data_IF_086970768548
#
_entry.id   IF_086970768548
#
_cell.length_a   1.000
_cell.length_b   1.000
_cell.length_c   1.000
_cell.angle_alpha   90.00
_cell.angle_beta   90.00
_cell.angle_gamma   90.00
#
_symmetry.space_group_name_H-M   'P 1'
#
loop_
_entity.id
_entity.type
_entity.pdbx_description
1 polymer ?
#
# COMPACT_ATOMS: atom_id res chain seq x y z
N UNK A 1 -0.27 0.20 41.33
CA UNK A 1 -1.46 0.14 40.29
C UNK A 1 -1.86 1.09 39.30
N UNK A 2 -1.93 2.64 40.03
CA UNK A 2 -2.28 3.59 39.29
C UNK A 2 -1.88 4.17 37.85
N UNK A 3 -0.28 3.74 37.94
CA UNK A 3 0.66 3.87 36.86
C UNK A 3 0.45 2.52 35.68
N UNK A 4 0.06 1.72 36.26
CA UNK A 4 -0.20 0.88 35.38
C UNK A 4 -1.56 1.01 34.66
N UNK A 5 -2.63 1.58 34.97
CA UNK A 5 -4.00 1.22 34.61
C UNK A 5 -3.96 2.55 33.61
N UNK A 6 -3.23 3.86 33.86
CA UNK A 6 -2.85 4.76 33.17
C UNK A 6 -1.73 4.46 31.67
N UNK A 7 -0.90 3.73 32.23
CA UNK A 7 -0.11 2.82 30.96
C UNK A 7 -1.40 2.35 30.21
N UNK A 8 -2.21 1.42 30.39
CA UNK A 8 -2.88 0.68 29.77
C UNK A 8 -3.83 1.49 28.61
N UNK A 9 -4.47 2.61 29.52
CA UNK A 9 -5.38 3.22 29.19
C UNK A 9 -4.70 4.14 27.78
N UNK A 10 -3.07 4.34 27.93
CA UNK A 10 -2.17 5.16 27.19
C UNK A 10 -1.99 3.96 25.45
N UNK A 11 -2.02 3.26 26.09
CA UNK A 11 -1.17 1.99 24.98
C UNK A 11 -2.51 1.79 23.88
N UNK A 12 -3.76 1.77 24.62
CA UNK A 12 -5.14 1.48 23.87
C UNK A 12 -5.50 2.37 23.20
N UNK A 13 -5.26 3.75 23.56
CA UNK A 13 -5.31 5.13 22.62
C UNK A 13 -4.60 5.69 21.89
N UNK A 14 -3.24 4.89 21.57
CA UNK A 14 -2.72 4.75 20.26
C UNK A 14 -2.57 3.80 19.62
N UNK A 15 -2.87 2.76 20.17
CA UNK A 15 -3.27 1.49 19.26
C UNK A 15 -4.15 1.95 18.60
N UNK A 16 -5.63 2.28 18.67
CA UNK A 16 -6.97 2.40 18.53
C UNK A 16 -6.55 3.90 17.57
N UNK A 17 -5.72 4.76 17.57
CA UNK A 17 -5.66 5.99 16.62
C UNK A 17 -4.67 5.62 15.47
N UNK A 18 -4.02 4.37 16.06
CA UNK A 18 -3.09 3.67 14.82
C UNK A 18 -4.04 3.09 13.51
N UNK A 19 -5.04 2.43 14.33
CA UNK A 19 -5.86 1.25 13.45
C UNK A 19 -7.03 2.46 12.85
N UNK A 20 -7.44 3.58 13.24
CA UNK A 20 -8.52 4.56 12.46
C UNK A 20 -7.25 5.09 11.40
N UNK A 21 -6.19 5.63 11.83
CA UNK A 21 -5.19 5.69 10.72
C UNK A 21 -4.56 5.40 9.58
N UNK A 22 -5.20 3.54 9.59
CA UNK A 22 -4.62 2.64 9.11
C UNK A 22 -5.47 2.00 7.62
N UNK A 23 -6.98 2.41 7.97
CA UNK A 23 -8.57 2.28 6.95
C UNK A 23 -8.10 3.17 5.80
N UNK A 24 -6.79 3.75 5.27
CA UNK A 24 -7.26 4.37 3.55
C UNK A 24 -6.35 3.36 3.07
N UNK A 25 -7.23 2.57 2.33
CA UNK A 25 -6.73 1.80 1.18
C UNK A 25 -6.55 2.19 -0.33
N UNK A 26 -5.40 1.42 -0.23
CA UNK A 26 -4.37 1.77 -2.11
C UNK A 26 -5.12 0.71 -2.61
N UNK A 27 -5.19 1.13 -3.61
CA UNK A 27 -6.16 0.13 -5.20
C UNK A 27 -4.55 -1.21 -5.41
N UNK A 28 -4.88 -2.53 -5.80
CA UNK A 28 -4.72 -2.84 -6.20
C UNK A 28 -3.98 -3.18 -7.46
N UNK A 29 -3.01 -3.99 -7.70
CA UNK A 29 -2.41 -4.01 -9.55
C UNK A 29 -3.29 -5.02 -10.01
N UNK A 30 -3.71 -4.32 -11.47
CA UNK A 30 -4.54 -4.86 -12.05
C UNK A 30 -4.28 -6.64 -12.47
N UNK A 31 -4.42 -7.50 -13.13
CA UNK A 31 -4.09 -8.68 -13.69
C UNK A 31 -4.61 -8.71 -15.38
N UNK A 32 -3.57 -7.94 -15.82
CA UNK A 32 -3.81 -8.41 -17.10
C UNK A 32 -2.24 -8.22 -17.65
N UNK A 33 -2.14 -8.07 -19.29
CA UNK A 33 -1.16 -8.71 -19.95
C UNK A 33 0.48 -7.51 -19.75
N UNK A 34 -0.48 -5.88 -19.38
CA UNK A 34 0.28 -4.92 -19.14
C UNK A 34 1.17 -5.40 -17.85
N UNK A 35 0.65 -5.42 -16.62
CA UNK A 35 1.00 -5.69 -15.52
C UNK A 35 1.28 -7.56 -14.94
N UNK A 36 1.42 -8.17 -15.86
CA UNK A 36 1.01 -9.58 -15.94
C UNK A 36 2.86 -10.53 -15.38
N UNK A 37 3.92 -9.30 -16.67
CA UNK A 37 5.13 -9.39 -16.43
C UNK A 37 6.09 -8.60 -15.49
N UNK A 38 5.30 -7.32 -14.92
CA UNK A 38 5.82 -6.40 -14.28
C UNK A 38 5.80 -6.45 -12.56
N UNK A 39 4.78 -7.74 -12.20
CA UNK A 39 4.35 -7.98 -11.45
C UNK A 39 5.20 -8.52 -10.44
N UNK A 40 6.75 -7.99 -10.57
CA UNK A 40 7.77 -8.67 -10.15
C UNK A 40 8.79 -7.66 -9.93
N UNK A 41 8.48 -7.22 -8.25
CA UNK A 41 9.74 -6.49 -7.80
C UNK A 41 10.46 -5.43 -8.15
N UNK A 42 10.70 -4.85 -9.62
CA UNK A 42 10.97 -3.60 -9.74
C UNK A 42 10.02 -2.53 -9.48
N UNK A 43 10.30 -1.17 -8.70
CA UNK A 43 9.61 0.24 -8.65
C UNK A 43 10.03 0.48 -9.97
N UNK A 44 11.19 0.34 -10.76
CA UNK A 44 11.24 1.36 -11.67
C UNK A 44 10.72 1.17 -13.14
N UNK A 45 10.26 -0.10 -13.24
CA UNK A 45 9.28 -0.74 -14.36
C UNK A 45 8.10 -0.04 -14.23
N UNK A 46 7.47 0.20 -12.69
CA UNK A 46 6.20 0.91 -12.91
C UNK A 46 6.19 2.26 -12.91
N UNK A 47 7.13 3.08 -13.03
CA UNK A 47 7.82 4.30 -13.54
C UNK A 47 7.39 4.43 -14.40
N UNK A 48 7.73 3.66 -15.72
CA UNK A 48 7.64 3.95 -17.06
C UNK A 48 6.32 4.71 -17.64
N UNK A 49 4.92 4.11 -17.16
CA UNK A 49 3.76 4.20 -16.80
C UNK A 49 3.19 5.13 -15.94
N UNK A 50 3.44 5.14 -15.08
CA UNK A 50 3.56 6.24 -13.70
C UNK A 50 3.84 7.24 -12.98
N UNK A 51 5.22 7.37 -13.79
CA UNK A 51 5.95 8.67 -13.61
C UNK A 51 5.27 9.92 -13.70
N UNK A 52 4.98 10.96 -13.27
CA UNK A 52 4.98 12.01 -13.71
C UNK A 52 5.34 12.58 -15.19
N UNK A 53 3.90 13.18 -15.67
CA UNK A 53 3.90 12.91 -17.58
C UNK A 53 3.63 11.82 -18.44
N UNK A 54 3.53 10.22 -17.56
CA UNK A 54 3.55 9.23 -18.33
C UNK A 54 2.11 9.56 -18.86
N UNK A 55 1.71 7.96 -19.14
CA UNK A 55 0.77 7.58 -19.30
C UNK A 55 -0.78 7.63 -18.52
N UNK A 56 -0.28 6.88 -17.18
CA UNK A 56 -1.12 7.07 -15.80
C UNK A 56 -0.33 7.26 -14.79
N UNK A 57 0.20 8.60 -14.59
CA UNK A 57 0.74 9.11 -13.39
C UNK A 57 -0.01 9.08 -11.98
N UNK A 58 1.14 8.78 -11.48
CA UNK A 58 0.48 8.63 -9.94
C UNK A 58 -0.03 10.28 -9.64
N UNK A 59 -1.13 10.18 -8.52
CA UNK A 59 -2.08 10.85 -7.69
C UNK A 59 -1.26 12.15 -7.25
N UNK A 60 -1.06 13.66 -7.17
CA UNK A 60 -0.66 13.88 -6.17
C UNK A 60 -0.53 14.05 -4.97
N UNK A 61 -1.82 13.10 -4.60
CA UNK A 61 -2.06 12.90 -3.14
C UNK A 61 -0.83 11.42 -2.79
N UNK A 62 -0.25 10.57 -3.77
CA UNK A 62 0.51 9.62 -3.55
C UNK A 62 1.58 9.73 -2.83
N UNK A 63 1.91 9.02 -1.52
CA UNK A 63 3.14 9.09 -0.49
C UNK A 63 4.58 8.94 -1.23
N UNK A 64 5.37 9.70 -0.80
CA UNK A 64 6.44 9.86 -1.37
C UNK A 64 7.27 8.21 -1.53
N UNK A 65 6.75 7.32 -0.74
CA UNK A 65 7.77 6.21 -0.98
C UNK A 65 7.43 5.48 -2.03
N UNK A 66 8.29 5.26 -2.73
CA UNK A 66 8.73 4.13 -4.16
C UNK A 66 8.59 3.01 -4.24
N UNK A 67 8.72 2.31 -3.11
CA UNK A 67 8.22 0.56 -2.88
C UNK A 67 6.87 0.41 -3.08
N UNK A 68 6.23 0.38 -4.75
CA UNK A 68 5.06 0.13 -5.14
C UNK A 68 4.33 -1.50 -4.44
N UNK A 69 5.35 -2.40 -4.01
CA UNK A 69 4.21 -3.52 -3.42
C UNK A 69 3.99 -3.33 -2.41
N UNK A 70 4.58 -2.74 -1.36
CA UNK A 70 4.39 -2.49 0.33
C UNK A 70 2.89 -2.24 0.43
N UNK A 71 2.22 -1.28 -0.59
CA UNK A 71 0.82 -1.12 -0.33
C UNK A 71 -0.13 -1.91 -1.64
N UNK A 72 0.64 -2.02 -2.79
CA UNK A 72 0.17 -2.12 -4.06
C UNK A 72 0.22 -3.90 -4.27
N UNK A 73 -1.22 -4.37 -3.73
CA UNK A 73 -0.88 -6.23 -3.62
C UNK A 73 -1.08 -6.27 -5.12
N UNK A 74 -0.45 -7.18 -5.58
CA UNK A 74 -1.06 -8.02 -6.82
C UNK A 74 -2.18 -9.17 -6.77
N UNK A 75 -3.38 -8.44 -7.22
CA UNK A 75 -4.60 -9.41 -7.51
C UNK A 75 -4.07 -10.67 -8.04
N UNK A 76 -3.07 -11.89 -7.04
CA UNK A 76 -2.91 -13.25 -7.83
C UNK A 76 -4.14 -13.80 -7.67
N UNK A 77 -4.97 -14.72 -8.71
CA UNK A 77 -5.97 -15.81 -8.75
C UNK A 77 -5.23 -16.45 -8.74
N UNK A 78 -5.65 -17.56 -7.53
CA UNK A 78 -4.70 -19.10 -7.83
C UNK A 78 -5.40 -20.02 -8.71
N UNK A 79 -4.42 -20.63 -9.62
CA UNK A 79 -4.22 -20.90 -10.76
C UNK A 79 -5.43 -22.22 -10.26
N UNK A 80 -6.75 -22.08 -10.34
CA UNK A 80 -7.24 -23.05 -10.72
C UNK A 80 -6.91 -24.46 -11.29
N UNK A 81 -5.85 -25.08 -11.47
CA UNK A 81 -5.26 -26.40 -12.09
C UNK A 81 -6.28 -27.66 -11.55
#
# INVERSE_FOLDING_TARGET
MKSTAAFIIFVLAVLGLLFFLSGKRHPRVPNDAAHGAVALSDSTACMECHWQGKRAPLKASHPPKYECQKCHKARIIPNKK
#
